data_IF_250561670373
#
_entry.id   IF_250561670373
#
_cell.length_a   1.000
_cell.length_b   1.000
_cell.length_c   1.000
_cell.angle_alpha   90.00
_cell.angle_beta   90.00
_cell.angle_gamma   90.00
#
_symmetry.space_group_name_H-M   'P 1'
#
loop_
_entity.id
_entity.type
_entity.pdbx_description
1 polymer ?
#
# COMPACT_ATOMS: atom_id res chain seq x y z
N UNK A 1 17.26 4.73 1.51
CA UNK A 1 16.54 4.65 1.28
C UNK A 1 15.49 4.43 -0.39
N UNK A 2 15.85 3.88 -1.40
CA UNK A 2 14.90 4.44 -2.77
C UNK A 2 13.88 3.71 -2.92
N UNK A 3 12.56 4.07 -3.29
CA UNK A 3 11.41 3.61 -3.37
C UNK A 3 10.84 3.93 -4.57
N UNK A 4 10.59 2.72 -6.15
CA UNK A 4 10.19 2.70 -7.21
C UNK A 4 9.19 1.74 -7.55
N UNK A 5 8.44 3.02 -8.02
CA UNK A 5 6.88 2.43 -8.51
C UNK A 5 7.09 1.70 -9.85
N UNK A 6 6.35 0.69 -10.07
CA UNK A 6 6.82 -0.25 -11.16
C UNK A 6 5.04 -1.13 -11.07
N UNK A 7 4.72 -1.01 -12.40
CA UNK A 7 3.75 -2.47 -12.78
C UNK A 7 4.46 -3.76 -12.73
N UNK A 8 3.69 -4.38 -12.48
CA UNK A 8 4.09 -6.33 -12.48
C UNK A 8 4.71 -6.69 -15.02
N UNK A 9 5.40 -6.77 -14.34
CA UNK A 9 5.58 -6.84 -16.08
C UNK A 9 6.30 -5.90 -16.95
N UNK A 10 6.59 -4.74 -16.25
CA UNK A 10 7.53 -3.45 -16.53
C UNK A 10 8.99 -3.91 -16.56
N UNK A 11 9.72 -3.61 -17.13
CA UNK A 11 11.40 -3.43 -17.51
C UNK A 11 11.55 -3.03 -15.80
N UNK A 12 11.60 -2.24 -14.70
CA UNK A 12 11.59 -2.12 -13.83
C UNK A 12 11.51 -2.66 -12.92
N UNK A 13 9.93 -3.59 -13.02
CA UNK A 13 10.03 -4.88 -12.08
C UNK A 13 10.71 -6.24 -12.09
N UNK A 14 11.15 -6.60 -13.57
CA UNK A 14 11.51 -7.59 -14.34
C UNK A 14 13.00 -7.84 -13.44
N UNK A 15 13.71 -6.56 -13.40
CA UNK A 15 15.26 -6.36 -13.22
C UNK A 15 15.15 -6.95 -12.17
N UNK A 16 16.14 -7.99 -11.82
CA UNK A 16 16.63 -9.05 -10.83
C UNK A 16 17.25 -8.15 -9.56
N UNK A 17 17.35 -8.41 -8.18
CA UNK A 17 17.43 -7.81 -7.12
C UNK A 17 19.02 -7.20 -7.69
N UNK A 18 20.21 -7.84 -8.05
CA UNK A 18 21.62 -6.96 -8.44
C UNK A 18 21.63 -5.99 -9.53
N UNK A 19 20.40 -5.97 -10.16
CA UNK A 19 20.42 -4.92 -10.97
C UNK A 19 19.69 -3.66 -10.76
N UNK A 20 18.85 -4.21 -9.74
CA UNK A 20 17.96 -2.72 -9.67
C UNK A 20 19.08 -2.56 -8.47
N UNK A 21 19.55 -2.99 -7.60
CA UNK A 21 20.63 -2.50 -6.47
C UNK A 21 21.71 -1.57 -7.32
N UNK A 22 22.44 -2.25 -8.53
CA UNK A 22 23.18 -1.73 -9.42
C UNK A 22 22.76 -0.08 -9.61
N UNK A 23 21.84 -0.23 -9.98
CA UNK A 23 20.81 0.88 -10.91
C UNK A 23 20.60 2.05 -10.07
N UNK A 24 20.65 1.82 -8.49
CA UNK A 24 19.95 2.68 -7.40
C UNK A 24 21.48 3.14 -7.18
N UNK A 25 22.41 2.74 -6.44
CA UNK A 25 23.66 2.70 -6.43
C UNK A 25 24.42 3.65 -7.21
N UNK A 26 24.52 3.41 -8.33
CA UNK A 26 25.05 4.15 -9.15
C UNK A 26 24.29 5.39 -9.73
N UNK A 27 23.16 5.89 -9.85
CA UNK A 27 21.95 6.98 -9.96
C UNK A 27 22.33 8.00 -8.39
N UNK A 28 22.48 7.10 -7.03
CA UNK A 28 22.60 7.96 -6.38
C UNK A 28 24.23 8.39 -5.84
N UNK A 29 25.35 7.97 -6.60
CA UNK A 29 26.33 8.21 -6.42
C UNK A 29 26.57 8.95 -7.49
N UNK A 30 25.92 8.99 -8.70
CA UNK A 30 26.07 10.10 -9.83
C UNK A 30 25.44 11.74 -9.37
N UNK A 31 24.64 11.16 -8.61
CA UNK A 31 23.95 12.76 -7.87
C UNK A 31 24.65 13.00 -6.21
N UNK A 32 25.59 12.69 -6.14
CA UNK A 32 26.22 13.04 -5.05
C UNK A 32 25.25 12.78 -3.41
N UNK A 33 24.44 11.82 -3.25
CA UNK A 33 24.03 11.34 -2.34
C UNK A 33 24.95 9.89 -1.27
N UNK A 34 25.46 9.65 -2.10
CA UNK A 34 26.09 8.39 -1.14
C UNK A 34 27.70 8.45 -2.36
N UNK A 35 28.51 8.13 -1.50
CA UNK A 35 29.57 6.90 -2.77
C UNK A 35 29.64 5.70 -2.37
N UNK A 36 29.62 5.26 -3.71
CA UNK A 36 29.52 3.35 -3.80
C UNK A 36 30.37 2.37 -3.20
N UNK A 37 31.63 2.99 -2.99
CA UNK A 37 32.71 2.23 -2.31
C UNK A 37 32.55 2.62 -0.47
N UNK A 38 31.45 2.77 -0.06
CA UNK A 38 30.62 2.99 1.41
C UNK A 38 29.49 2.07 1.78
N UNK A 39 29.07 1.35 0.51
CA UNK A 39 28.00 0.48 0.24
C UNK A 39 28.12 -0.54 1.05
N UNK A 40 27.99 -1.22 2.77
CA UNK A 40 28.22 -2.30 3.03
C UNK A 40 27.65 -3.36 2.90
N UNK A 41 25.54 -2.95 2.62
CA UNK A 41 25.05 -3.36 2.68
C UNK A 41 23.47 -3.01 2.08
N UNK A 42 22.82 -4.09 1.29
CA UNK A 42 21.71 -3.90 0.38
C UNK A 42 20.45 -4.81 0.72
N UNK A 43 19.45 -4.25 0.56
CA UNK A 43 18.11 -4.82 0.86
C UNK A 43 17.06 -4.35 -0.24
N UNK A 44 16.40 -5.81 -0.74
CA UNK A 44 15.52 -5.24 -2.10
C UNK A 44 14.10 -5.72 -1.62
N UNK A 45 13.17 -5.26 -2.02
CA UNK A 45 11.70 -6.03 -1.94
C UNK A 45 10.77 -5.14 -2.33
N UNK A 46 9.91 -5.99 -2.97
CA UNK A 46 8.72 -5.81 -3.98
C UNK A 46 7.64 -6.12 -3.47
N UNK A 47 6.85 -4.89 -3.55
CA UNK A 47 5.30 -5.28 -3.06
C UNK A 47 4.24 -4.99 -3.94
N UNK A 48 4.11 -6.04 -4.29
CA UNK A 48 2.70 -6.00 -5.42
C UNK A 48 2.15 -5.30 -5.72
N UNK A 49 0.65 -5.13 -4.31
CA UNK A 49 0.06 -4.14 -4.02
C UNK A 49 -0.04 -3.13 -3.10
N UNK A 50 1.16 -2.33 -3.61
CA UNK A 50 1.97 -1.42 -2.55
C UNK A 50 0.67 0.35 -2.88
N UNK A 51 0.33 0.55 -3.70
CA UNK A 51 -0.53 1.60 -3.88
C UNK A 51 -1.97 1.21 -4.13
N UNK A 52 -2.90 2.07 -3.52
CA UNK A 52 -4.32 2.17 -4.22
C UNK A 52 -4.57 2.90 -5.35
N UNK A 53 -4.89 2.52 -6.26
CA UNK A 53 -4.98 3.40 -7.91
C UNK A 53 -6.16 3.31 -7.75
N UNK A 54 -6.51 4.92 -8.04
CA UNK A 54 -7.86 5.15 -7.99
C UNK A 54 -8.31 5.12 -9.66
N UNK A 55 -8.76 4.41 -10.38
CA UNK A 55 -9.15 4.83 -11.64
C UNK A 55 -10.45 5.34 -12.09
N UNK A 56 -11.18 5.85 -13.05
CA UNK A 56 -12.34 6.47 -13.68
C UNK A 56 -13.50 5.23 -12.75
N UNK A 57 -13.25 4.39 -12.26
CA UNK A 57 -14.59 3.23 -12.46
C UNK A 57 -14.34 3.12 -11.18
N UNK A 58 -13.37 3.77 -9.75
CA UNK A 58 -13.21 3.03 -8.65
C UNK A 58 -14.68 3.70 -7.18
N UNK A 59 -15.12 4.12 -7.49
CA UNK A 59 -16.79 4.58 -6.58
C UNK A 59 -17.46 4.08 -7.15
N UNK A 60 -17.82 3.27 -8.21
CA UNK A 60 -18.90 2.54 -8.82
C UNK A 60 -18.48 1.27 -8.39
N UNK A 61 -17.45 0.77 -8.54
CA UNK A 61 -16.67 -0.85 -8.14
C UNK A 61 -16.86 -1.08 -6.49
N UNK A 62 -15.81 0.17 -5.83
CA UNK A 62 -16.08 0.33 -4.47
C UNK A 62 -17.82 0.36 -3.85
N UNK A 63 -18.08 0.63 -4.11
CA UNK A 63 -19.75 0.74 -4.15
C UNK A 63 -20.67 -0.82 -3.92
N UNK A 64 -20.29 -1.53 -5.43
CA UNK A 64 -20.80 -2.72 -5.60
C UNK A 64 -20.03 -3.71 -4.68
N UNK A 65 -18.67 -3.87 -4.07
CA UNK A 65 -17.68 -4.20 -3.42
C UNK A 65 -18.61 -4.48 -1.42
N UNK A 66 -18.69 -2.88 -1.15
CA UNK A 66 -19.08 -2.75 0.05
C UNK A 66 -20.18 -3.23 0.14
N UNK A 67 -21.46 -3.22 -0.47
CA UNK A 67 -22.49 -3.41 -0.06
C UNK A 67 -22.77 -5.02 -0.64
N UNK A 68 -22.25 -5.85 -1.34
CA UNK A 68 -21.94 -7.58 -1.10
C UNK A 68 -21.67 -7.90 0.34
N UNK A 69 -20.01 -6.93 0.52
CA UNK A 69 -19.46 -7.50 1.76
C UNK A 69 -20.51 -6.84 3.13
N UNK A 70 -21.18 -6.37 3.50
CA UNK A 70 -22.20 -5.28 4.64
C UNK A 70 -23.39 -6.50 4.27
N UNK A 71 -23.99 -7.37 3.24
CA UNK A 71 -24.95 -7.59 3.13
C UNK A 71 -24.80 -9.23 3.58
N UNK A 72 -23.67 -9.33 3.82
CA UNK A 72 -23.13 -11.01 4.28
C UNK A 72 -22.40 -10.51 5.89
N UNK A 73 -22.99 -9.37 6.32
CA UNK A 73 -22.28 -8.80 7.76
C UNK A 73 -20.90 -8.61 7.61
N UNK A 74 -20.51 -8.62 6.56
CA UNK A 74 -18.47 -7.99 6.91
C UNK A 74 -18.42 -6.41 6.32
N UNK A 75 -17.57 -5.66 7.30
CA UNK A 75 -17.58 -4.20 7.48
C UNK A 75 -15.96 -4.37 7.19
N UNK A 76 -15.70 -3.44 6.07
CA UNK A 76 -14.45 -3.23 5.32
C UNK A 76 -13.87 -2.04 6.20
N UNK A 77 -12.52 -1.93 6.66
CA UNK A 77 -11.43 -1.39 7.30
C UNK A 77 -10.37 -1.21 7.20
N UNK A 78 -9.50 -0.38 7.01
CA UNK A 78 -8.20 0.24 6.45
C UNK A 78 -7.61 0.32 4.67
N UNK A 79 -6.51 0.84 4.64
CA UNK A 79 -5.91 1.43 2.97
C UNK A 79 -6.78 0.04 2.24
N UNK A 80 -6.10 -0.77 2.04
CA UNK A 80 -6.88 -2.13 0.93
C UNK A 80 -7.92 -2.45 1.08
N UNK A 81 -8.99 -2.30 2.28
CA UNK A 81 -9.93 -3.14 2.27
C UNK A 81 -11.00 -1.98 2.00
N UNK A 82 -11.03 -0.57 2.45
CA UNK A 82 -11.51 0.30 1.98
C UNK A 82 -11.36 0.44 0.74
N UNK A 83 -10.11 0.76 0.13
CA UNK A 83 -9.36 0.35 -1.32
C UNK A 83 -9.46 2.13 -1.38
N UNK A 84 -8.88 2.60 -0.11
CA UNK A 84 -8.62 4.34 0.18
C UNK A 84 -7.08 4.70 0.16
N UNK A 85 -6.66 5.66 -0.40
CA UNK A 85 -5.30 6.19 -0.18
C UNK A 85 -5.32 6.84 1.07
N UNK A 86 -4.58 6.15 2.26
CA UNK A 86 -4.79 6.28 3.72
C UNK A 86 -3.41 6.02 4.23
N UNK A 87 -3.19 7.40 4.77
CA UNK A 87 -1.79 7.15 5.95
C UNK A 87 -1.77 6.28 6.51
N UNK A 88 -0.83 6.36 7.65
CA UNK A 88 -0.90 5.21 8.92
C UNK A 88 -1.92 5.80 9.90
N UNK A 89 -2.05 6.88 10.09
CA UNK A 89 -2.82 7.82 11.30
C UNK A 89 -4.12 7.34 10.65
N UNK A 90 -4.74 7.84 9.65
CA UNK A 90 -6.11 7.58 8.89
C UNK A 90 -6.47 6.17 9.07
N UNK A 91 -5.44 5.44 8.98
CA UNK A 91 -6.09 3.66 9.41
C UNK A 91 -6.05 3.36 10.63
N UNK A 92 -5.33 3.96 11.38
CA UNK A 92 -5.71 4.11 13.10
C UNK A 92 -7.12 4.43 13.13
N UNK A 93 -6.91 5.52 12.96
CA UNK A 93 -8.50 6.22 12.92
C UNK A 93 -9.75 5.70 12.30
N UNK A 94 -9.41 4.92 10.99
CA UNK A 94 -10.40 4.21 10.66
C UNK A 94 -10.54 3.01 11.55
N UNK A 95 -9.66 1.98 11.76
CA UNK A 95 -9.92 0.85 12.77
C UNK A 95 -10.53 1.63 14.32
N UNK A 96 -10.29 2.57 15.10
CA UNK A 96 -11.09 3.19 16.03
C UNK A 96 -12.74 3.38 15.74
N UNK A 97 -12.41 4.07 14.83
CA UNK A 97 -13.65 4.13 14.57
C UNK A 97 -14.86 2.85 14.32
N UNK A 98 -14.16 1.95 13.73
CA UNK A 98 -15.04 0.50 13.14
C UNK A 98 -14.84 0.07 14.52
N UNK A 99 -14.03 0.10 15.47
CA UNK A 99 -14.47 -0.70 16.91
C UNK A 99 -15.42 -0.06 17.87
N UNK A 100 -15.43 1.21 17.33
CA UNK A 100 -16.37 1.85 18.48
C UNK A 100 -18.14 2.10 17.43
N UNK A 101 -18.01 1.64 16.42
CA UNK A 101 -19.51 1.14 15.66
C UNK A 101 -19.94 -0.16 15.75
N UNK A 102 -18.86 -1.01 16.28
CA UNK A 102 -19.23 -2.53 16.25
C UNK A 102 -19.63 -2.60 18.00
N UNK A 103 -19.08 -1.69 18.66
CA UNK A 103 -19.28 -1.99 20.50
C UNK A 103 -20.41 -1.17 20.24
N UNK A 104 -21.24 0.11 19.52
CA UNK A 104 -22.31 0.57 19.63
C UNK A 104 -23.21 -0.02 19.05
N UNK A 105 -22.90 -0.95 18.51
CA UNK A 105 -24.27 -1.82 17.51
C UNK A 105 -24.44 -3.16 18.24
N UNK A 106 -23.78 -3.30 19.52
CA UNK A 106 -23.70 -4.86 20.19
C UNK A 106 -24.68 -4.11 21.07
N UNK A 107 -24.22 -2.63 21.73
CA UNK A 107 -25.05 -2.34 23.15
C UNK A 107 -26.39 -2.20 22.72
N UNK A 108 -26.97 -2.03 21.40
CA UNK A 108 -28.11 -1.73 21.54
C UNK A 108 -29.21 -2.81 21.26
N UNK A 109 -28.57 -4.11 21.05
CA UNK A 109 -29.11 -5.53 20.99
C UNK A 109 -29.55 -5.89 22.21
N UNK A 110 -28.92 -5.09 23.69
CA UNK A 110 -29.13 -5.63 25.45
C UNK A 110 -30.33 -4.30 25.44
#
# INVERSE_FOLDING_TARGET
MAEITANIGDDVWELTDKEITKKVVSSLSEEDFINEVDVCETDVKRAKYAYIIHDLNHSKNMKIISNFLKSIGIEICGRFSEFKYLNMDACIRSAMNMAKKLNDSINKIE
#
